data_IF_791728388521
#
_entry.id   IF_791728388521
#
_cell.length_a   1.000
_cell.length_b   1.000
_cell.length_c   1.000
_cell.angle_alpha   90.00
_cell.angle_beta   90.00
_cell.angle_gamma   90.00
#
_symmetry.space_group_name_H-M   'P 1'
#
loop_
_entity.id
_entity.type
_entity.pdbx_description
1 polymer ?
#
# COMPACT_ATOMS: atom_id res chain seq x y z
N UNK A 1 -23.90 6.49 -10.88
CA UNK A 1 -23.45 5.83 -10.29
C UNK A 1 -24.09 4.97 -9.52
N UNK A 2 -24.11 3.56 -9.52
CA UNK A 2 -24.82 2.41 -8.61
C UNK A 2 -24.12 3.11 -7.50
N UNK A 3 -24.93 2.66 -6.38
CA UNK A 3 -24.56 3.07 -4.66
C UNK A 3 -24.26 1.67 -4.47
N UNK A 4 -23.29 1.34 -3.92
CA UNK A 4 -22.52 0.16 -3.43
C UNK A 4 -22.27 0.29 -1.78
N UNK A 5 -22.01 -0.97 -1.22
CA UNK A 5 -22.24 -0.50 0.40
C UNK A 5 -21.19 -0.23 1.18
N UNK A 6 -20.21 0.62 0.34
CA UNK A 6 -18.82 0.91 0.85
C UNK A 6 -19.45 3.16 1.26
N UNK A 7 -20.40 2.79 0.18
CA UNK A 7 -20.13 4.81 -0.25
C UNK A 7 -20.30 5.56 0.72
N UNK A 8 -20.76 5.14 1.64
CA UNK A 8 -21.30 5.89 3.09
C UNK A 8 -19.91 5.82 4.04
N UNK A 9 -19.15 4.96 4.35
CA UNK A 9 -18.43 4.53 5.42
C UNK A 9 -17.07 5.02 5.64
N UNK A 10 -16.93 5.09 6.82
CA UNK A 10 -15.79 6.05 7.71
C UNK A 10 -14.74 4.52 7.89
N UNK A 11 -13.71 4.78 6.97
CA UNK A 11 -12.53 4.39 7.55
C UNK A 11 -10.98 4.34 8.23
N UNK A 12 -10.39 3.61 9.38
CA UNK A 12 -10.20 3.71 10.67
C UNK A 12 -8.84 2.66 10.51
N UNK A 13 -7.60 3.67 9.77
CA UNK A 13 -6.19 2.74 9.93
C UNK A 13 -5.73 2.52 11.24
N UNK A 14 -5.69 1.12 11.67
CA UNK A 14 -4.57 0.61 12.46
C UNK A 14 -3.49 0.34 12.11
N UNK A 15 -2.80 0.71 12.94
CA UNK A 15 -1.52 0.14 12.79
C UNK A 15 -0.45 -1.06 14.24
N UNK A 16 -0.94 -2.39 13.71
CA UNK A 16 -0.99 -3.12 14.82
C UNK A 16 -0.22 -2.78 16.25
N UNK A 17 1.53 -2.57 15.61
CA UNK A 17 2.20 -2.76 16.47
C UNK A 17 2.04 -1.65 17.73
N UNK A 18 1.98 -0.47 17.06
CA UNK A 18 1.41 0.44 18.52
C UNK A 18 0.32 0.98 18.39
N UNK A 19 -0.68 0.20 18.33
CA UNK A 19 -2.12 0.66 19.28
C UNK A 19 -2.66 -0.02 20.27
N UNK A 20 -2.42 -1.23 20.54
CA UNK A 20 -2.90 -1.92 21.95
C UNK A 20 -2.07 -3.08 22.09
N UNK A 21 -1.04 -3.34 23.60
CA UNK A 21 -0.83 -4.35 23.86
C UNK A 21 -1.25 -5.06 25.08
N UNK A 22 -2.08 -6.06 24.85
CA UNK A 22 -2.47 -6.93 26.01
C UNK A 22 -1.74 -7.68 26.64
N UNK A 23 -0.48 -7.86 26.19
CA UNK A 23 0.18 -9.02 26.76
C UNK A 23 1.41 -8.83 27.63
N UNK A 24 2.18 -7.20 27.53
CA UNK A 24 3.28 -6.49 27.93
C UNK A 24 4.39 -6.50 27.59
N UNK A 25 4.05 -6.98 25.94
CA UNK A 25 6.02 -7.60 25.57
C UNK A 25 6.28 -6.14 24.50
N UNK A 26 5.33 -4.68 24.60
CA UNK A 26 5.42 -3.62 24.17
C UNK A 26 5.53 -3.66 22.95
N UNK A 27 4.55 -4.69 21.98
CA UNK A 27 3.87 -4.74 21.18
C UNK A 27 2.21 -4.75 20.81
N UNK A 28 1.26 -4.00 20.35
CA UNK A 28 0.36 -4.08 19.97
C UNK A 28 -0.27 -5.52 19.37
N UNK A 29 -1.42 -5.95 19.77
CA UNK A 29 -1.91 -7.31 18.97
C UNK A 29 -3.23 -7.41 18.79
N UNK A 30 -3.44 -8.52 18.18
CA UNK A 30 -4.85 -8.55 17.47
C UNK A 30 -5.68 -9.03 18.86
N UNK A 31 -5.51 -8.92 19.99
CA UNK A 31 -6.40 -9.20 21.35
C UNK A 31 -6.84 -7.54 21.52
N UNK A 32 -5.60 -6.01 21.28
CA UNK A 32 -5.94 -5.43 21.89
C UNK A 32 -6.66 -4.63 20.83
N UNK A 33 -7.01 -5.21 19.95
CA UNK A 33 -8.14 -4.82 19.01
C UNK A 33 -9.54 -5.05 18.86
N UNK A 34 -9.70 -6.35 19.41
CA UNK A 34 -10.64 -7.16 19.76
C UNK A 34 -11.29 -6.34 20.96
N UNK A 35 -10.73 -5.94 21.70
CA UNK A 35 -10.57 -5.07 23.03
C UNK A 35 -11.43 -3.76 22.56
N UNK A 36 -11.15 -3.17 21.56
CA UNK A 36 -11.47 -1.64 21.22
C UNK A 36 -11.86 -1.33 20.26
N UNK A 37 -12.71 -2.58 19.73
CA UNK A 37 -13.93 -2.28 18.74
C UNK A 37 -15.69 -1.39 19.01
N UNK A 38 -15.90 -1.95 20.33
CA UNK A 38 -16.99 -1.15 20.45
C UNK A 38 -16.70 0.55 20.88
N UNK A 39 -15.36 1.08 21.05
CA UNK A 39 -14.79 2.44 21.08
C UNK A 39 -14.49 3.04 19.83
N UNK A 40 -14.03 1.75 18.93
CA UNK A 40 -14.49 2.52 17.17
C UNK A 40 -15.74 2.45 17.00
N UNK A 41 -16.65 1.69 17.30
CA UNK A 41 -17.91 1.71 16.78
C UNK A 41 -18.22 2.63 17.41
N UNK A 42 -18.29 3.41 18.62
CA UNK A 42 -18.92 4.72 19.32
C UNK A 42 -18.64 6.18 18.29
N UNK A 43 -17.19 5.70 17.68
CA UNK A 43 -16.65 6.67 17.33
C UNK A 43 -17.07 7.01 15.79
N UNK A 44 -17.53 6.04 15.12
CA UNK A 44 -18.48 6.39 14.13
C UNK A 44 -17.49 5.41 12.91
N UNK A 45 -16.61 4.38 13.54
CA UNK A 45 -15.88 3.91 12.36
C UNK A 45 -16.70 2.69 12.01
N UNK A 46 -16.43 2.50 10.81
CA UNK A 46 -17.29 1.20 9.69
C UNK A 46 -16.68 0.13 9.31
N UNK A 47 -14.84 0.87 9.16
CA UNK A 47 -13.95 -0.18 8.21
C UNK A 47 -12.82 -0.22 8.96
N UNK A 48 -11.98 -1.23 9.33
CA UNK A 48 -10.85 -1.42 9.96
C UNK A 48 -9.99 -1.37 9.07
N UNK A 49 -9.41 -0.53 8.95
CA UNK A 49 -7.64 -0.92 7.56
C UNK A 49 -6.66 -1.31 8.80
N UNK A 50 -6.12 -2.97 8.68
CA UNK A 50 -5.05 -3.25 9.45
C UNK A 50 -3.23 -3.11 8.67
N UNK A 51 -2.83 -2.56 8.80
CA UNK A 51 -1.61 -2.46 8.16
C UNK A 51 -0.70 -3.87 8.61
N UNK A 52 0.05 -4.45 7.70
CA UNK A 52 0.42 -6.10 7.56
C UNK A 52 0.52 -6.82 8.54
N UNK A 53 -0.51 -7.64 8.86
CA UNK A 53 -0.36 -8.80 9.70
C UNK A 53 0.40 -10.12 9.75
N UNK A 54 0.55 -10.25 8.34
CA UNK A 54 1.29 -11.06 7.77
C UNK A 54 2.67 -12.01 8.37
N UNK A 55 3.39 -12.81 8.68
CA UNK A 55 4.37 -13.19 9.18
C UNK A 55 5.52 -13.05 8.04
N UNK A 56 6.99 -12.07 8.88
CA UNK A 56 7.50 -11.57 8.43
C UNK A 56 8.22 -11.42 9.60
N UNK A 57 9.78 -10.58 8.32
CA UNK A 57 11.11 -10.56 9.46
C UNK A 57 11.04 -8.93 9.48
N UNK A 58 10.48 -8.13 9.70
CA UNK A 58 9.96 -6.40 9.83
C UNK A 58 11.03 -5.95 9.66
N UNK A 59 11.37 -6.21 8.45
CA UNK A 59 12.60 -4.89 7.38
C UNK A 59 12.42 -4.35 7.58
N UNK A 60 10.72 -4.05 7.01
CA UNK A 60 10.08 -2.68 6.24
C UNK A 60 8.66 -3.23 7.64
N UNK A 61 8.63 -3.26 8.74
CA UNK A 61 8.16 -3.31 9.40
C UNK A 61 6.80 -4.16 9.30
N UNK A 62 6.51 -5.22 8.37
CA UNK A 62 5.72 -5.96 7.83
C UNK A 62 5.23 -5.95 6.28
N UNK A 63 5.97 -4.95 5.78
CA UNK A 63 5.51 -4.98 4.26
C UNK A 63 6.53 -6.25 3.55
N UNK A 64 7.47 -6.45 4.22
CA UNK A 64 8.46 -7.84 3.91
C UNK A 64 7.49 -8.95 4.16
N UNK A 65 6.91 -9.20 3.80
CA UNK A 65 5.89 -10.47 4.01
C UNK A 65 6.69 -11.82 3.92
N UNK A 66 6.87 -12.73 4.62
CA UNK A 66 7.54 -14.29 4.33
C UNK A 66 6.83 -15.24 4.21
N UNK A 67 5.18 -14.99 4.69
CA UNK A 67 4.13 -15.96 4.67
C UNK A 67 2.53 -15.33 4.44
N UNK A 68 2.41 -15.84 3.21
CA UNK A 68 0.85 -14.65 3.26
C UNK A 68 -0.41 -15.32 3.79
N UNK A 69 0.07 -16.91 4.09
CA UNK A 69 -1.30 -17.96 4.77
C UNK A 69 -1.13 -17.96 6.08
N UNK A 70 -0.01 -16.69 7.26
CA UNK A 70 0.47 -17.15 8.50
C UNK A 70 0.24 -15.49 8.92
N UNK A 71 -0.35 -15.77 10.41
CA UNK A 71 -0.34 -14.26 10.93
C UNK A 71 0.95 -14.35 11.80
N UNK A 72 1.82 -13.11 11.79
CA UNK A 72 3.16 -12.39 12.97
C UNK A 72 2.70 -13.27 14.23
N UNK A 73 3.57 -14.05 14.84
CA UNK A 73 3.63 -14.42 16.13
C UNK A 73 3.12 -13.24 17.06
N UNK A 74 3.78 -12.16 16.86
CA UNK A 74 3.72 -10.93 17.62
C UNK A 74 2.15 -10.57 17.60
N UNK A 75 2.08 -10.49 16.78
CA UNK A 75 0.32 -9.65 16.90
C UNK A 75 -0.83 -10.67 17.49
N UNK A 76 -0.32 -11.58 17.22
CA UNK A 76 -1.51 -12.83 17.42
C UNK A 76 -1.64 -14.15 16.64
N UNK A 77 -2.85 -15.00 17.00
CA UNK A 77 -2.60 -15.90 16.19
C UNK A 77 -4.16 -16.13 15.10
N UNK A 78 -4.19 -17.06 14.13
CA UNK A 78 -5.21 -16.94 12.92
C UNK A 78 -6.61 -17.60 13.70
N UNK A 79 -6.57 -17.97 14.56
CA UNK A 79 -7.84 -18.06 15.46
C UNK A 79 -8.44 -16.95 16.19
N UNK A 80 -7.50 -15.53 16.57
CA UNK A 80 -7.33 -14.47 17.27
C UNK A 80 -7.57 -13.35 16.03
N UNK A 81 -7.80 -13.32 14.89
CA UNK A 81 -7.98 -13.25 13.22
C UNK A 81 -8.98 -13.06 13.16
N UNK A 82 -9.63 -15.00 13.17
CA UNK A 82 -10.76 -15.23 12.74
C UNK A 82 -12.04 -14.64 14.00
N UNK A 83 -11.77 -14.78 15.59
CA UNK A 83 -12.31 -13.44 15.95
C UNK A 83 -12.62 -12.53 15.89
N UNK A 84 -11.41 -11.97 15.90
CA UNK A 84 -11.71 -10.18 15.10
C UNK A 84 -12.49 -10.19 14.03
N UNK A 85 -12.59 -11.07 12.80
CA UNK A 85 -13.46 -10.94 11.66
C UNK A 85 -14.98 -11.12 12.56
N UNK A 86 -15.15 -12.11 13.45
CA UNK A 86 -16.53 -12.29 14.01
C UNK A 86 -17.24 -11.35 14.82
N UNK A 87 -16.27 -10.52 15.62
CA UNK A 87 -16.34 -9.47 16.74
C UNK A 87 -16.98 -8.31 15.87
N UNK A 88 -16.19 -7.94 15.06
CA UNK A 88 -16.34 -6.79 13.96
C UNK A 88 -17.85 -6.77 13.21
N UNK A 89 -17.83 -8.35 12.79
CA UNK A 89 -19.36 -8.64 11.92
C UNK A 89 -20.85 -8.43 12.56
N UNK A 90 -20.46 -8.64 14.25
CA UNK A 90 -21.68 -8.53 15.26
C UNK A 90 -21.55 -7.13 15.60
N UNK A 91 -20.50 -5.85 15.45
CA UNK A 91 -20.82 -4.64 15.19
C UNK A 91 -21.42 -3.97 13.85
N UNK A 92 -21.44 -4.57 13.25
CA UNK A 92 -21.61 -4.12 10.90
C UNK A 92 -20.31 -3.46 11.12
N UNK A 93 -18.98 -4.15 11.50
CA UNK A 93 -17.65 -3.29 10.68
C UNK A 93 -17.24 -4.25 10.10
N UNK A 94 -16.41 -3.63 9.45
CA UNK A 94 -16.01 -4.16 8.46
C UNK A 94 -14.77 -4.28 8.68
N UNK A 95 -13.80 -5.40 8.06
CA UNK A 95 -11.75 -5.45 8.40
C UNK A 95 -11.14 -6.00 6.79
N UNK A 96 -10.21 -4.28 6.72
CA UNK A 96 -9.35 -4.49 5.46
C UNK A 96 -8.11 -5.17 6.07
N UNK A 97 -7.25 -5.91 5.37
CA UNK A 97 -5.57 -5.70 5.23
C UNK A 97 -5.01 -4.95 3.99
N UNK A 98 -3.98 -4.83 4.57
CA UNK A 98 -2.85 -4.57 3.09
C UNK A 98 -2.70 -5.43 2.60
N UNK A 99 -2.84 -5.50 1.39
CA UNK A 99 -2.18 -6.39 0.28
C UNK A 99 -0.75 -6.16 -0.60
N UNK A 100 0.41 -6.46 0.00
CA UNK A 100 1.66 -6.47 -0.46
C UNK A 100 1.82 -7.36 -1.51
N UNK A 101 1.82 -6.78 -2.92
CA UNK A 101 1.85 -8.14 -4.10
C UNK A 101 2.92 -7.53 -5.12
N UNK A 102 3.53 -6.36 -5.54
CA UNK A 102 4.51 -5.75 -5.88
C UNK A 102 5.47 -6.45 -5.33
N UNK A 103 6.16 -6.97 -4.55
CA UNK A 103 7.57 -7.44 -3.60
C UNK A 103 6.86 -8.50 -2.74
N UNK A 104 8.15 -9.49 -2.44
CA UNK A 104 8.24 -10.18 -0.78
C UNK A 104 9.02 -10.30 -0.03
N UNK A 105 9.12 -10.70 1.35
CA UNK A 105 10.54 -10.96 1.90
C UNK A 105 11.47 -11.98 1.08
N UNK A 106 12.84 -11.21 1.10
CA UNK A 106 13.71 -12.56 0.56
C UNK A 106 13.91 -13.89 1.63
N UNK A 107 13.03 -13.57 2.59
CA UNK A 107 13.04 -15.19 3.82
C UNK A 107 11.49 -16.07 2.70
N UNK A 108 10.61 -15.36 1.91
CA UNK A 108 9.62 -16.23 1.27
C UNK A 108 10.03 -17.17 0.65
N UNK A 109 9.42 -18.33 0.81
CA UNK A 109 9.66 -19.64 -0.08
C UNK A 109 9.85 -19.38 -1.03
N UNK A 110 9.05 -18.64 -1.81
CA UNK A 110 9.62 -18.81 -3.72
C UNK A 110 10.64 -18.19 -3.58
N UNK A 111 11.15 -16.82 -3.14
CA UNK A 111 12.59 -16.57 -3.14
C UNK A 111 13.74 -17.51 -3.07
N UNK A 112 13.50 -17.84 -1.78
CA UNK A 112 14.42 -18.76 -1.15
C UNK A 112 14.53 -20.23 -2.27
N UNK A 113 13.84 -20.85 -2.55
CA UNK A 113 13.85 -21.42 -3.71
C UNK A 113 14.30 -21.15 -5.25
N UNK A 114 13.76 -19.91 -5.76
CA UNK A 114 14.38 -18.93 -6.50
C UNK A 114 15.93 -19.28 -6.58
N UNK A 115 16.72 -18.94 -5.36
CA UNK A 115 17.99 -18.34 -5.00
C UNK A 115 18.84 -20.24 -5.10
N UNK A 116 18.06 -20.86 -4.48
CA UNK A 116 18.01 -22.37 -4.88
C UNK A 116 18.71 -23.58 -5.83
N UNK A 117 17.73 -22.56 -6.82
CA UNK A 117 17.36 -23.16 -8.05
C UNK A 117 17.56 -21.80 -8.89
N UNK A 118 18.59 -21.83 -9.87
CA UNK A 118 18.02 -20.31 -10.56
C UNK A 118 17.59 -20.53 -12.00
N UNK A 119 17.48 -21.82 -11.94
CA UNK A 119 17.05 -22.11 -13.64
C UNK A 119 15.59 -22.66 -13.32
N UNK A 120 14.91 -23.38 -12.20
CA UNK A 120 13.80 -23.29 -12.13
C UNK A 120 12.92 -22.90 -11.97
N UNK A 121 11.45 -23.29 -11.93
CA UNK A 121 10.20 -22.68 -11.77
C UNK A 121 10.27 -21.54 -11.12
N UNK A 122 10.73 -21.27 -9.64
CA UNK A 122 10.88 -20.23 -8.89
C UNK A 122 11.29 -18.87 -9.13
N UNK A 123 12.34 -19.29 -9.94
CA UNK A 123 13.21 -18.33 -10.56
C UNK A 123 12.43 -17.19 -11.35
N UNK A 124 11.54 -17.60 -11.76
CA UNK A 124 10.93 -16.72 -12.79
C UNK A 124 9.97 -16.35 -12.23
N UNK A 125 9.86 -16.09 -10.84
CA UNK A 125 8.82 -15.05 -10.40
C UNK A 125 9.67 -14.00 -9.48
N UNK A 126 10.65 -13.85 -10.04
CA UNK A 126 11.88 -13.14 -9.44
C UNK A 126 12.55 -12.15 -10.55
N UNK A 127 12.94 -11.11 -10.84
CA UNK A 127 13.91 -10.48 -11.66
C UNK A 127 15.41 -10.49 -11.72
N UNK A 128 15.48 -11.62 -12.50
CA UNK A 128 17.15 -11.80 -12.35
C UNK A 128 17.88 -11.32 -14.00
N UNK A 129 18.96 -10.59 -13.73
CA UNK A 129 20.01 -10.17 -15.01
C UNK A 129 21.12 -10.52 -14.04
N UNK A 130 22.25 -10.98 -15.66
CA UNK A 130 23.34 -10.61 -15.29
C UNK A 130 23.60 -9.34 -15.33
N UNK A 131 25.01 -9.40 -14.35
CA UNK A 131 25.62 -7.79 -14.10
C UNK A 131 26.81 -7.75 -15.69
N UNK A 132 27.05 -6.42 -15.68
CA UNK A 132 27.66 -5.46 -16.49
C UNK A 132 28.74 -5.44 -16.42
N UNK A 133 29.65 -5.98 -16.52
CA UNK A 133 31.04 -5.86 -16.60
C UNK A 133 31.36 -5.80 -14.91
N UNK A 134 31.02 -6.61 -14.32
CA UNK A 134 30.86 -6.70 -12.56
C UNK A 134 30.39 -5.26 -12.03
N UNK A 135 29.34 -4.89 -12.80
CA UNK A 135 28.52 -3.97 -12.14
C UNK A 135 26.86 -4.40 -11.76
N UNK A 136 26.21 -3.70 -11.74
CA UNK A 136 24.63 -4.12 -11.72
C UNK A 136 24.17 -4.29 -13.05
N UNK A 137 23.05 -4.68 -13.59
CA UNK A 137 22.65 -4.76 -15.06
C UNK A 137 22.43 -3.15 -15.53
N UNK A 138 21.87 -2.42 -14.26
CA UNK A 138 21.10 -0.80 -14.66
C UNK A 138 21.34 -0.30 -13.41
N UNK A 139 21.01 1.42 -13.56
CA UNK A 139 21.26 2.26 -12.61
C UNK A 139 20.78 2.87 -11.70
N UNK A 140 19.31 2.02 -11.50
CA UNK A 140 18.32 2.56 -11.21
C UNK A 140 18.82 2.68 -9.45
N UNK A 141 18.14 3.56 -8.99
CA UNK A 141 17.57 4.18 -7.45
C UNK A 141 16.68 3.53 -6.63
N UNK A 142 16.84 2.94 -5.57
CA UNK A 142 15.68 2.00 -4.81
C UNK A 142 14.74 3.04 -4.41
N UNK A 143 13.93 3.44 -3.83
CA UNK A 143 12.99 3.92 -2.87
C UNK A 143 13.69 4.36 -1.36
N UNK A 144 14.55 3.36 -0.97
CA UNK A 144 15.00 3.25 0.10
C UNK A 144 16.87 3.67 -0.18
N UNK A 145 16.75 4.28 -1.14
CA UNK A 145 18.18 4.29 -1.69
C UNK A 145 19.18 3.16 -1.81
N UNK A 146 20.36 3.10 -2.47
CA UNK A 146 21.38 2.79 -3.14
C UNK A 146 20.43 1.92 -4.23
N UNK A 147 21.50 1.03 -4.84
CA UNK A 147 21.20 0.54 -6.23
C UNK A 147 19.97 -0.35 -6.21
N UNK A 148 19.11 -0.56 -6.77
CA UNK A 148 17.93 -1.44 -7.36
C UNK A 148 18.36 -3.18 -7.23
N UNK A 149 19.32 -3.14 -7.62
CA UNK A 149 20.29 -4.31 -7.65
C UNK A 149 20.93 -5.19 -6.85
N UNK A 150 20.75 -6.53 -6.40
CA UNK A 150 21.77 -6.52 -5.05
C UNK A 150 22.27 -8.36 -5.95
N UNK A 151 23.70 -8.68 -5.30
CA UNK A 151 24.22 -9.76 -6.21
C UNK A 151 23.54 -11.06 -5.34
N UNK A 152 23.19 -11.91 -6.49
CA UNK A 152 22.99 -12.93 -5.75
C UNK A 152 24.54 -13.96 -5.62
N UNK A 153 24.92 -14.74 -4.45
CA UNK A 153 25.94 -14.78 -3.86
C UNK A 153 26.38 -15.99 -4.58
N UNK A 154 27.73 -16.38 -5.06
CA UNK A 154 28.43 -17.35 -6.08
C UNK A 154 27.20 -17.40 -7.55
N UNK A 155 27.20 -16.61 -8.05
CA UNK A 155 26.52 -16.01 -9.35
C UNK A 155 27.05 -15.12 -9.79
N UNK A 156 27.07 -15.05 -11.26
CA UNK A 156 27.13 -13.80 -12.08
C UNK A 156 25.75 -12.49 -12.26
N UNK A 157 24.79 -13.04 -11.61
CA UNK A 157 22.83 -12.86 -11.64
C UNK A 157 23.26 -11.55 -10.26
N UNK A 158 22.52 -10.95 -11.06
CA UNK A 158 21.63 -9.84 -10.13
C UNK A 158 19.96 -10.08 -9.86
N UNK A 159 19.91 -9.72 -8.29
CA UNK A 159 18.15 -9.54 -8.48
C UNK A 159 17.16 -8.23 -8.12
N UNK A 160 16.36 -7.77 -8.66
CA UNK A 160 16.00 -6.50 -8.55
C UNK A 160 15.36 -6.23 -7.26
N UNK A 161 14.93 -5.20 -7.27
CA UNK A 161 14.04 -4.43 -6.16
C UNK A 161 14.09 -2.84 -6.34
N UNK A 162 12.57 -2.67 -5.74
CA UNK A 162 12.62 -1.68 -6.07
C UNK A 162 12.74 -0.56 -4.62
N UNK A 163 12.20 -1.64 -3.36
CA UNK A 163 12.16 -0.81 -1.82
C UNK A 163 13.74 -1.72 -1.55
N UNK A 164 13.38 -1.87 -0.05
CA UNK A 164 14.68 -2.75 0.59
C UNK A 164 15.29 -3.77 -0.29
N UNK A 165 16.49 -4.47 0.09
CA UNK A 165 17.26 -5.36 -0.82
C UNK A 165 16.45 -6.95 -0.10
N UNK A 166 16.08 -6.63 1.37
CA UNK A 166 14.99 -8.07 1.69
C UNK A 166 14.08 -8.21 1.00
N UNK A 167 13.07 -7.21 0.02
CA UNK A 167 12.36 -6.92 -0.67
C UNK A 167 12.01 -7.34 -2.07
N UNK A 168 12.48 -8.62 -2.49
CA UNK A 168 12.74 -9.07 -3.66
C UNK A 168 11.56 -8.32 -4.75
N UNK A 169 11.43 -8.24 -5.61
CA UNK A 169 10.20 -7.29 -6.58
C UNK A 169 9.93 -8.90 -7.76
N UNK A 170 8.44 -9.07 -7.44
CA UNK A 170 7.41 -10.12 -8.05
C UNK A 170 7.54 -9.51 -9.77
N UNK A 171 7.42 -10.79 -10.30
CA UNK A 171 7.53 -10.74 -11.56
C UNK A 171 6.32 -11.14 -12.23
N UNK A 172 5.39 -10.32 -12.35
CA UNK A 172 4.01 -9.90 -12.62
C UNK A 172 3.66 -10.48 -14.05
N UNK A 173 4.79 -10.77 -14.98
CA UNK A 173 4.25 -11.20 -16.44
C UNK A 173 4.52 -12.44 -16.52
N UNK A 174 4.56 -13.64 -15.46
CA UNK A 174 4.62 -14.69 -14.57
C UNK A 174 3.26 -14.97 -14.36
N UNK A 175 2.65 -15.80 -15.61
CA UNK A 175 1.00 -16.32 -15.58
C UNK A 175 1.09 -17.30 -14.17
N UNK A 176 2.36 -18.10 -13.36
CA UNK A 176 1.31 -18.50 -12.43
C UNK A 176 2.07 -18.32 -11.42
N UNK A 177 2.74 -16.81 -11.03
CA UNK A 177 2.62 -16.07 -10.24
C UNK A 177 1.76 -15.44 -9.81
N UNK A 178 1.02 -15.04 -10.30
CA UNK A 178 -0.29 -14.02 -10.57
C UNK A 178 -1.72 -15.49 -10.16
N UNK A 179 -1.17 -16.74 -10.83
CA UNK A 179 -2.37 -17.39 -10.28
C UNK A 179 -1.84 -17.86 -8.33
N UNK A 180 -0.58 -17.56 -7.91
CA UNK A 180 -0.42 -17.60 -6.70
C UNK A 180 -1.30 -16.93 -5.98
N UNK A 181 -1.04 -15.47 -6.39
CA UNK A 181 -1.27 -14.61 -5.90
C UNK A 181 -3.16 -14.79 -6.12
N UNK A 182 -3.55 -14.22 -6.77
CA UNK A 182 -4.95 -14.66 -6.57
C UNK A 182 -5.97 -16.01 -6.11
N UNK A 183 -4.98 -17.03 -5.92
CA UNK A 183 -5.53 -18.17 -5.16
C UNK A 183 -5.27 -17.16 -3.65
N UNK A 184 -3.74 -16.80 -3.46
CA UNK A 184 -4.07 -16.26 -1.96
C UNK A 184 -4.95 -15.12 -1.79
N UNK A 185 -5.38 -13.89 -2.38
CA UNK A 185 -6.45 -13.19 -1.86
C UNK A 185 -7.80 -13.83 -1.95
N UNK A 186 -8.49 -14.76 -2.73
CA UNK A 186 -9.81 -15.59 -2.32
C UNK A 186 -9.56 -16.22 -1.54
N UNK A 187 -8.31 -16.71 -1.07
CA UNK A 187 -8.62 -17.20 0.51
C UNK A 187 -8.81 -16.69 1.78
N UNK A 188 -8.05 -15.38 1.32
CA UNK A 188 -8.41 -13.89 2.79
C UNK A 188 -10.36 -13.86 2.74
N UNK A 189 -10.72 -13.75 1.76
CA UNK A 189 -12.01 -13.39 1.02
C UNK A 189 -12.76 -14.56 1.67
N UNK A 190 -12.30 -15.75 1.43
CA UNK A 190 -13.33 -16.73 2.05
C UNK A 190 -13.57 -16.43 3.23
N UNK A 191 -12.42 -16.29 3.93
CA UNK A 191 -12.49 -16.14 5.26
C UNK A 191 -13.25 -15.45 5.86
N UNK A 192 -13.90 -14.33 4.94
CA UNK A 192 -14.62 -12.69 5.46
C UNK A 192 -13.94 -11.92 5.60
N UNK A 193 -12.78 -11.81 4.99
CA UNK A 193 -12.16 -10.26 5.21
C UNK A 193 -12.89 -9.57 4.11
N UNK A 194 -13.47 -8.12 4.39
CA UNK A 194 -14.08 -7.29 3.22
C UNK A 194 -13.30 -6.42 2.52
N UNK A 195 -11.95 -6.67 1.83
CA UNK A 195 -11.64 -6.16 1.32
C UNK A 195 -9.85 -5.87 1.57
N UNK A 196 -9.13 -4.87 0.61
CA UNK A 196 -8.11 -4.62 0.96
C UNK A 196 -7.62 -3.34 0.25
N UNK A 197 -6.85 -2.79 1.23
CA UNK A 197 -5.36 -1.41 0.38
C UNK A 197 -4.50 -2.14 -0.05
N UNK A 198 -4.03 -1.91 -1.17
CA UNK A 198 -3.13 -2.29 -2.36
C UNK A 198 -2.21 -1.68 -2.36
N UNK A 199 -1.05 -1.91 -1.56
CA UNK A 199 0.57 -1.34 -1.67
C UNK A 199 1.07 -0.99 -2.84
N UNK A 200 1.60 0.32 -3.41
CA UNK A 200 2.45 0.09 -4.74
C UNK A 200 1.72 -0.46 -5.55
N UNK A 201 0.62 -0.41 -5.87
CA UNK A 201 0.25 -1.40 -7.07
C UNK A 201 0.31 -1.28 -8.41
N UNK A 202 0.77 0.07 -9.02
CA UNK A 202 1.12 0.47 -10.26
C UNK A 202 2.66 -0.45 -10.24
N UNK A 203 3.10 -0.66 -9.19
CA UNK A 203 4.47 -0.86 -9.47
C UNK A 203 5.19 -1.83 -9.69
N UNK A 204 3.62 -3.09 -9.98
CA UNK A 204 3.60 -4.30 -10.60
C UNK A 204 4.09 -4.65 -12.49
N UNK A 205 4.09 -3.48 -12.92
CA UNK A 205 4.60 -3.39 -14.35
C UNK A 205 5.96 -2.22 -14.39
N UNK A 206 6.36 -3.04 -14.81
CA UNK A 206 7.97 -2.47 -15.05
C UNK A 206 8.10 -2.24 -16.55
N UNK A 207 9.58 -1.41 -17.15
CA UNK A 207 9.65 -1.77 -18.26
C UNK A 207 11.07 -3.08 -18.18
N UNK A 208 10.69 -3.85 -18.68
CA UNK A 208 12.08 -5.29 -18.36
C UNK A 208 12.98 -5.06 -19.38
N UNK A 209 13.08 -3.98 -20.24
CA UNK A 209 14.47 -3.65 -20.79
C UNK A 209 15.23 -3.40 -19.83
N UNK A 210 15.31 -2.93 -18.49
CA UNK A 210 15.98 -2.57 -17.56
C UNK A 210 16.98 -1.44 -18.06
N UNK A 211 16.97 -0.48 -18.60
CA UNK A 211 17.64 0.23 -19.45
C UNK A 211 18.54 1.29 -18.87
N UNK A 212 19.85 1.69 -18.66
CA UNK A 212 20.34 2.93 -18.15
C UNK A 212 19.69 3.89 -18.47
N UNK A 213 19.63 5.08 -17.58
CA UNK A 213 19.10 6.03 -17.56
C UNK A 213 19.99 6.94 -16.72
N UNK A 214 19.16 8.33 -17.58
CA UNK A 214 20.48 9.61 -17.02
C UNK A 214 20.26 9.66 -15.65
N UNK A 215 21.32 9.98 -14.73
CA UNK A 215 21.26 10.20 -13.47
C UNK A 215 20.51 11.46 -12.94
N UNK A 216 19.77 11.37 -11.95
CA UNK A 216 18.76 12.38 -11.53
C UNK A 216 19.43 13.14 -9.82
N UNK A 217 20.18 12.00 -9.54
CA UNK A 217 21.21 12.38 -7.84
C UNK A 217 22.51 12.27 -8.28
N UNK A 218 23.21 13.10 -7.11
CA UNK A 218 24.96 13.08 -7.40
C UNK A 218 25.16 11.34 -7.09
N UNK A 219 24.46 10.45 -6.69
CA UNK A 219 25.26 8.86 -6.42
C UNK A 219 25.08 8.41 -7.75
N UNK A 220 25.14 8.86 -9.31
CA UNK A 220 25.43 8.24 -10.32
C UNK A 220 23.86 7.78 -10.67
N UNK A 221 22.94 7.37 -9.62
CA UNK A 221 21.99 6.43 -10.08
C UNK A 221 20.50 7.28 -10.76
N UNK A 222 19.71 6.93 -11.37
CA UNK A 222 18.33 7.30 -11.63
C UNK A 222 16.93 6.87 -10.67
N UNK A 223 16.02 7.86 -10.43
CA UNK A 223 14.99 7.09 -9.74
C UNK A 223 14.35 5.79 -10.46
N UNK A 224 13.94 4.67 -9.23
CA UNK A 224 13.20 3.49 -10.22
C UNK A 224 12.20 3.98 -10.69
N UNK A 225 11.20 5.07 -9.90
CA UNK A 225 10.15 5.54 -10.62
C UNK A 225 10.02 5.71 -11.91
N UNK A 226 11.08 6.05 -12.77
CA UNK A 226 11.19 6.27 -14.12
C UNK A 226 11.03 4.67 -14.68
N UNK A 227 11.35 3.70 -14.27
CA UNK A 227 10.61 2.25 -14.92
C UNK A 227 9.53 2.09 -14.71
N UNK A 228 8.51 2.56 -14.31
CA UNK A 228 7.20 2.24 -13.81
C UNK A 228 6.35 3.38 -14.26
N UNK A 229 7.09 4.60 -14.35
CA UNK A 229 5.98 5.92 -15.01
C UNK A 229 5.88 5.41 -16.60
N UNK A 230 4.78 5.44 -17.47
CA UNK A 230 4.70 5.26 -18.44
C UNK A 230 4.81 4.33 -19.50
N UNK A 231 4.64 2.79 -18.25
CA UNK A 231 4.52 2.08 -19.07
C UNK A 231 3.47 1.14 -19.53
N UNK A 232 2.95 0.95 -20.34
CA UNK A 232 1.61 0.24 -21.06
C UNK A 232 1.90 -0.89 -20.39
N UNK A 233 0.11 -1.53 -20.21
CA UNK A 233 -0.30 -2.58 -19.24
C UNK A 233 -0.32 -3.26 -18.22
N UNK A 234 0.20 -1.77 -17.86
CA UNK A 234 -0.43 -1.81 -15.88
C UNK A 234 -2.22 -2.31 -16.08
N UNK A 235 -3.02 -1.96 -16.84
CA UNK A 235 -4.28 -2.09 -17.03
C UNK A 235 -4.49 -3.60 -16.92
N UNK A 236 -4.57 -3.88 -17.95
CA UNK A 236 -4.57 -5.67 -18.20
C UNK A 236 -4.19 -6.43 -17.15
N UNK A 237 -2.87 -6.19 -16.36
CA UNK A 237 -2.67 -6.63 -15.27
C UNK A 237 -3.88 -6.44 -14.15
N UNK A 238 -4.12 -5.24 -13.84
CA UNK A 238 -4.93 -4.60 -13.11
C UNK A 238 -6.82 -5.23 -12.96
N UNK A 239 -6.84 -5.58 -14.67
CA UNK A 239 -8.67 -5.78 -14.78
C UNK A 239 -8.27 -7.47 -14.22
N UNK A 240 -6.77 -8.29 -14.40
CA UNK A 240 -7.13 -9.47 -14.55
C UNK A 240 -7.26 -9.75 -13.11
N UNK A 241 -6.26 -8.81 -12.56
CA UNK A 241 -6.55 -9.22 -11.01
C UNK A 241 -7.92 -8.91 -10.44
N UNK A 242 -8.39 -7.81 -10.91
CA UNK A 242 -9.72 -7.36 -10.03
C UNK A 242 -10.53 -8.49 -10.62
N UNK A 243 -10.69 -9.16 -11.72
CA UNK A 243 -11.58 -10.27 -12.61
C UNK A 243 -11.42 -11.40 -11.80
N UNK A 244 -10.36 -11.75 -11.41
CA UNK A 244 -9.79 -13.26 -10.81
C UNK A 244 -9.99 -13.12 -9.17
N UNK A 245 -10.39 -11.86 -8.82
CA UNK A 245 -10.10 -12.34 -7.01
C UNK A 245 -11.30 -10.74 -6.88
N UNK A 246 -11.25 -9.32 -6.24
CA UNK A 246 -12.24 -8.44 -5.67
C UNK A 246 -13.89 -8.74 -6.58
N UNK A 247 -14.12 -8.59 -7.97
CA UNK A 247 -15.12 -8.69 -8.39
C UNK A 247 -15.76 -9.81 -8.00
N UNK A 248 -15.29 -11.09 -7.53
CA UNK A 248 -16.21 -12.06 -7.44
C UNK A 248 -16.94 -12.35 -5.74
N UNK A 249 -16.17 -10.95 -5.23
CA UNK A 249 -16.68 -11.03 -3.55
C UNK A 249 -17.36 -9.55 -3.47
N UNK A 250 -17.84 -8.74 -4.04
CA UNK A 250 -18.21 -7.63 -4.00
C UNK A 250 -16.97 -6.89 -3.13
N UNK A 251 -15.97 -6.92 -2.86
CA UNK A 251 -14.78 -6.64 -2.16
C UNK A 251 -14.38 -5.19 -2.25
N UNK A 252 -14.17 -4.58 -1.31
CA UNK A 252 -13.76 -2.96 -1.20
C UNK A 252 -12.23 -2.96 -1.05
N UNK A 253 -11.86 -2.31 -2.08
CA UNK A 253 -10.59 -1.84 -2.38
C UNK A 253 -9.99 -0.28 -2.67
N UNK A 254 -9.06 -0.26 -2.13
CA UNK A 254 -8.05 1.16 -1.67
C UNK A 254 -6.87 0.96 -2.56
N UNK A 255 -6.77 1.60 -3.65
CA UNK A 255 -5.07 1.92 -4.14
C UNK A 255 -4.51 2.73 -3.76
N UNK A 256 -2.85 2.16 -3.95
CA UNK A 256 -2.00 2.76 -3.72
C UNK A 256 -1.51 3.56 -4.84
N UNK A 257 -2.08 4.70 -5.38
CA UNK A 257 -1.70 5.21 -6.79
C UNK A 257 -1.15 6.83 -6.65
N UNK A 258 -0.22 7.29 -7.36
CA UNK A 258 -0.15 8.44 -7.22
C UNK A 258 -0.01 8.71 -8.65
N UNK A 259 0.02 10.25 -8.92
CA UNK A 259 0.06 11.28 -10.10
C UNK A 259 -0.81 10.77 -11.66
N UNK A 260 -1.67 9.96 -10.50
CA UNK A 260 -2.97 9.80 -12.21
C UNK A 260 -3.16 11.25 -12.46
N UNK A 261 -3.23 10.47 -14.22
CA UNK A 261 -4.20 11.48 -15.11
C UNK A 261 -5.76 12.51 -14.63
N UNK A 262 -6.14 13.32 -14.92
CA UNK A 262 -7.66 13.11 -14.95
C UNK A 262 -8.39 12.12 -16.06
N UNK A 263 -7.88 12.39 -17.32
CA UNK A 263 -8.52 11.32 -18.32
C UNK A 263 -8.26 9.86 -17.93
N UNK A 264 -7.17 9.24 -17.16
CA UNK A 264 -6.97 8.03 -16.49
C UNK A 264 -7.85 7.34 -15.55
N UNK A 265 -8.32 8.59 -14.54
CA UNK A 265 -9.20 8.40 -13.64
C UNK A 265 -10.38 7.50 -13.89
N UNK A 266 -10.89 7.25 -14.88
CA UNK A 266 -12.20 6.29 -14.75
C UNK A 266 -11.83 4.62 -14.88
N UNK A 267 -10.18 4.63 -15.62
CA UNK A 267 -9.72 3.28 -15.26
C UNK A 267 -9.59 2.36 -14.26
N UNK A 268 -8.61 3.75 -13.00
CA UNK A 268 -8.90 3.06 -11.98
C UNK A 268 -10.23 3.28 -10.97
N UNK A 269 -11.07 4.25 -11.12
CA UNK A 269 -12.19 4.55 -9.95
C UNK A 269 -13.43 4.40 -10.48
N UNK A 270 -14.51 4.03 -10.19
CA UNK A 270 -15.60 4.31 -10.82
C UNK A 270 -16.59 3.35 -11.28
N UNK A 271 -17.65 3.24 -12.12
CA UNK A 271 -18.47 1.69 -12.64
C UNK A 271 -17.59 0.48 -12.61
N UNK A 272 -16.75 0.54 -13.43
CA UNK A 272 -15.47 0.03 -14.07
C UNK A 272 -14.07 0.16 -13.58
N UNK A 273 -13.89 0.98 -12.79
CA UNK A 273 -12.40 1.23 -12.65
C UNK A 273 -12.00 -0.24 -11.85
N UNK A 274 -10.61 -0.21 -11.64
CA UNK A 274 -9.73 -1.66 -11.34
C UNK A 274 -10.16 -1.67 -9.69
N UNK A 275 -9.79 -0.63 -9.17
CA UNK A 275 -10.41 -0.20 -7.75
C UNK A 275 -11.66 -0.07 -7.40
N UNK A 276 -12.17 0.46 -5.92
CA UNK A 276 -13.27 0.57 -5.24
C UNK A 276 -13.35 2.22 -5.30
N UNK A 277 -11.58 2.25 -4.52
CA UNK A 277 -11.45 3.66 -4.33
C UNK A 277 -9.85 3.86 -4.56
N UNK A 278 -9.10 5.04 -4.75
CA UNK A 278 -7.84 4.95 -4.69
C UNK A 278 -7.40 6.37 -3.31
N UNK A 279 -6.55 6.33 -2.88
CA UNK A 279 -6.31 8.11 -1.68
C UNK A 279 -5.89 8.81 -2.71
N UNK A 280 -6.85 10.28 -2.21
CA UNK A 280 -6.32 11.27 -2.49
C UNK A 280 -4.87 12.20 -1.58
N UNK A 281 -4.12 12.15 -2.60
CA UNK A 281 -2.52 12.53 -1.87
C UNK A 281 -2.65 13.85 -2.38
N UNK A 282 -3.51 14.72 -2.88
CA UNK A 282 -3.56 16.12 -3.53
C UNK A 282 -3.07 17.01 -2.76
N UNK A 283 -2.72 16.79 -1.32
CA UNK A 283 -2.63 17.71 -0.36
C UNK A 283 -1.53 17.82 0.05
N UNK A 284 -0.98 16.50 0.25
CA UNK A 284 0.36 15.80 0.26
C UNK A 284 1.43 16.08 -0.52
N UNK A 285 0.80 16.42 -2.18
CA UNK A 285 1.86 17.17 -2.65
C UNK A 285 2.51 18.57 -2.59
N UNK A 286 1.62 19.17 -1.70
CA UNK A 286 1.66 20.61 -1.52
C UNK A 286 3.22 21.02 -0.50
N UNK A 287 3.64 19.50 0.66
CA UNK A 287 4.61 19.76 1.45
C UNK A 287 5.45 18.81 0.63
N UNK A 288 5.73 18.51 -0.62
CA UNK A 288 6.95 18.21 -0.93
C UNK A 288 8.37 18.80 -1.24
N UNK A 289 9.15 19.27 -0.27
CA UNK A 289 10.58 19.75 -0.58
C UNK A 289 11.25 19.65 -1.44
N UNK A 290 12.54 19.98 -1.68
CA UNK A 290 13.93 19.67 -2.84
C UNK A 290 13.96 18.49 -2.27
N UNK A 291 14.05 17.99 -0.88
CA UNK A 291 15.14 16.56 -0.46
C UNK A 291 13.66 16.11 -0.23
N UNK A 292 12.28 15.90 0.01
CA UNK A 292 11.69 15.46 0.68
C UNK A 292 10.65 16.47 1.71
N UNK A 293 9.63 15.50 2.27
CA UNK A 293 8.59 15.86 3.22
C UNK A 293 9.22 16.92 4.48
N UNK A 294 10.72 17.04 4.65
CA UNK A 294 11.13 17.05 6.26
C UNK A 294 12.00 18.28 5.63
N UNK A 295 11.80 18.83 4.37
CA UNK A 295 12.55 20.29 3.84
C UNK A 295 11.21 21.15 3.41
N UNK A 296 9.79 20.68 3.23
CA UNK A 296 8.81 20.94 2.87
C UNK A 296 8.95 22.35 3.53
N UNK A 297 8.35 23.10 2.45
CA UNK A 297 7.23 24.79 2.36
C UNK A 297 6.56 24.71 3.44
N UNK A 298 6.13 25.85 4.51
CA UNK A 298 5.02 25.85 5.34
C UNK A 298 3.94 25.78 3.95
N UNK A 299 2.57 25.19 4.16
CA UNK A 299 1.27 25.19 3.52
C UNK A 299 0.63 26.09 3.96
N UNK A 300 0.14 26.92 3.30
CA UNK A 300 -1.08 28.21 3.75
C UNK A 300 -2.36 27.26 3.60
N UNK A 301 -3.43 27.27 4.49
CA UNK A 301 -4.56 26.71 4.26
C UNK A 301 -5.32 26.90 2.98
N UNK A 302 -5.36 28.42 2.32
CA UNK A 302 -5.92 28.32 1.31
C UNK A 302 -5.23 27.74 -0.12
N UNK A 303 -4.40 26.99 -0.11
CA UNK A 303 -3.30 26.32 -1.33
C UNK A 303 -3.93 24.64 -0.61
N UNK A 304 -4.26 25.04 0.62
CA UNK A 304 -4.23 22.80 1.06
C UNK A 304 -6.04 23.03 0.64
N UNK A 305 -7.29 23.81 1.36
CA UNK A 305 -7.87 23.72 0.45
C UNK A 305 -8.05 23.53 -0.73
N UNK A 306 -7.86 24.62 -1.40
CA UNK A 306 -7.70 24.90 -2.88
C UNK A 306 -7.58 23.13 -3.53
N UNK A 307 -6.29 22.56 -3.39
CA UNK A 307 -6.19 21.21 -3.36
C UNK A 307 -7.05 20.04 -3.39
N UNK A 308 -7.14 19.91 -1.94
CA UNK A 308 -8.58 19.32 -1.79
C UNK A 308 -9.81 19.53 -2.66
N UNK A 309 -10.12 21.00 -2.87
CA UNK A 309 -11.55 21.22 -3.43
C UNK A 309 -11.11 20.77 -5.12
N UNK A 310 -10.12 21.05 -5.62
CA UNK A 310 -9.81 20.76 -7.00
C UNK A 310 -9.70 19.18 -7.16
N UNK A 311 -9.37 18.26 -6.39
CA UNK A 311 -9.35 16.68 -6.40
C UNK A 311 -10.98 16.18 -6.42
N UNK A 312 -11.56 16.77 -5.64
CA UNK A 312 -13.10 16.34 -5.42
C UNK A 312 -14.20 16.91 -6.70
N UNK A 313 -13.65 18.16 -7.18
CA UNK A 313 -14.08 18.32 -8.54
C UNK A 313 -13.39 17.83 -9.51
N UNK A 314 -12.76 16.72 -9.33
CA UNK A 314 -11.94 16.05 -10.59
C UNK A 314 -12.29 14.95 -10.68
N UNK A 315 -12.96 14.37 -9.30
CA UNK A 315 -13.38 13.21 -9.20
C UNK A 315 -15.25 12.67 -9.01
N UNK A 316 -15.94 13.74 -9.01
CA UNK A 316 -16.89 13.96 -8.91
C UNK A 316 -18.10 13.03 -9.82
N UNK A 317 -17.77 13.14 -10.76
CA UNK A 317 -18.32 12.87 -12.02
C UNK A 317 -17.69 11.29 -12.81
N UNK A 318 -17.12 10.58 -12.08
CA UNK A 318 -15.94 9.54 -11.99
C UNK A 318 -16.22 8.28 -10.89
N UNK A 319 -16.07 8.77 -9.84
CA UNK A 319 -15.80 7.60 -9.20
C UNK A 319 -15.55 8.40 -7.34
N UNK A 320 -14.86 8.12 -6.51
CA UNK A 320 -14.92 8.63 -5.09
C UNK A 320 -12.90 8.34 -5.27
N UNK A 321 -12.66 9.43 -4.50
CA UNK A 321 -10.91 9.45 -4.08
C UNK A 321 -11.21 9.44 -2.20
N UNK A 322 -10.52 7.58 -1.50
CA UNK A 322 -10.62 7.77 -0.14
C UNK A 322 -9.58 9.35 0.21
N UNK A 323 -10.37 10.21 0.83
CA UNK A 323 -9.79 11.51 1.64
C UNK A 323 -8.73 11.05 2.77
N UNK A 324 -7.70 11.43 2.90
CA UNK A 324 -6.58 11.08 3.64
C UNK A 324 -5.99 12.25 4.10
N UNK A 325 -5.29 12.29 5.70
CA UNK A 325 -4.69 13.42 6.41
C UNK A 325 -3.36 13.00 6.70
N UNK A 326 -3.31 11.67 6.97
CA UNK A 326 -1.93 11.26 7.57
C UNK A 326 -2.11 9.57 6.94
N UNK A 327 -0.84 8.83 7.28
CA UNK A 327 -0.96 7.32 7.36
C UNK A 327 0.17 7.09 7.98
N UNK A 328 0.87 5.93 7.85
CA UNK A 328 1.73 5.50 8.64
C UNK A 328 3.01 5.83 8.09
N UNK A 329 3.28 6.22 6.50
CA UNK A 329 4.40 6.95 5.69
C UNK A 329 4.78 8.29 6.47
N UNK A 330 3.68 9.00 6.71
CA UNK A 330 3.41 10.49 6.77
C UNK A 330 3.46 10.83 8.00
N UNK A 331 4.04 11.95 8.22
CA UNK A 331 4.14 12.73 9.38
C UNK A 331 1.98 12.96 9.76
N UNK A 332 2.17 13.14 11.23
CA UNK A 332 1.05 13.28 11.87
C UNK A 332 0.76 14.55 11.26
N UNK A 333 -1.18 14.48 10.72
CA UNK A 333 -1.32 15.65 9.87
C UNK A 333 -1.17 17.22 10.75
N UNK A 334 -1.68 17.07 11.87
CA UNK A 334 -1.38 18.32 13.00
C UNK A 334 0.29 18.93 12.54
N UNK A 335 1.24 17.88 12.81
CA UNK A 335 2.98 18.08 12.74
C UNK A 335 3.49 18.85 11.01
N UNK A 336 2.50 18.30 10.49
CA UNK A 336 3.01 19.06 8.94
C UNK A 336 2.00 20.10 8.28
N UNK A 337 0.52 20.00 8.31
CA UNK A 337 0.15 21.44 8.11
C UNK A 337 -0.45 22.42 8.91
N UNK A 338 -0.03 21.81 10.63
CA UNK A 338 -0.04 22.53 10.91
C UNK A 338 1.10 23.37 12.72
N UNK A 339 2.54 23.10 11.71
CA UNK A 339 3.37 23.25 12.52
C UNK A 339 3.58 24.19 13.49
N UNK A 340 2.76 25.26 13.57
CA UNK A 340 2.78 26.46 14.51
C UNK A 340 1.91 26.19 15.35
N UNK A 341 0.59 25.34 15.12
CA UNK A 341 -0.27 25.11 15.91
C UNK A 341 -0.58 23.56 16.52
N UNK A 342 0.71 22.76 16.50
CA UNK A 342 0.55 21.23 16.72
C UNK A 342 0.07 20.70 18.43
N UNK A 343 0.21 21.82 18.79
CA UNK A 343 -0.59 21.84 20.13
C UNK A 343 -2.17 22.33 20.10
N UNK A 344 -2.40 22.56 19.17
CA UNK A 344 -4.15 23.13 19.41
C UNK A 344 -4.80 22.18 18.90
N UNK A 345 -5.24 21.38 19.82
CA UNK A 345 -6.94 20.16 18.95
C UNK A 345 -7.45 20.78 18.31
N UNK A 346 -8.41 21.89 18.67
CA UNK A 346 -9.40 22.61 17.94
C UNK A 346 -9.35 22.88 16.48
N UNK A 347 -7.92 23.14 16.10
CA UNK A 347 -7.59 23.22 14.53
C UNK A 347 -7.25 22.15 14.04
N UNK A 348 -7.20 20.95 14.38
CA UNK A 348 -6.58 19.93 14.00
C UNK A 348 -8.51 19.18 13.74
N UNK A 349 -8.99 19.32 14.63
CA UNK A 349 -10.72 19.02 14.45
C UNK A 349 -10.88 20.02 13.37
N UNK A 350 -10.91 21.15 13.37
CA UNK A 350 -11.02 22.02 11.87
C UNK A 350 -10.89 21.45 10.96
N UNK A 351 -9.45 20.94 10.64
CA UNK A 351 -8.75 20.35 9.75
C UNK A 351 -9.77 18.88 9.15
N UNK A 352 -10.09 18.27 10.09
CA UNK A 352 -10.46 17.46 9.89
C UNK A 352 -11.69 16.95 9.45
N UNK A 353 -12.78 17.87 10.42
CA UNK A 353 -14.25 18.67 9.64
C UNK A 353 -14.56 18.87 8.58
N UNK A 354 -13.20 19.87 8.05
CA UNK A 354 -13.66 20.31 6.61
C UNK A 354 -13.21 18.89 5.63
N UNK A 355 -12.11 18.35 5.79
CA UNK A 355 -12.11 16.90 5.29
C UNK A 355 -13.41 15.95 4.76
N UNK A 356 -14.09 16.14 6.08
CA UNK A 356 -15.46 15.28 6.74
C UNK A 356 -16.60 15.72 5.66
N UNK A 357 -16.52 16.70 5.07
CA UNK A 357 -17.63 17.41 4.61
C UNK A 357 -17.47 17.18 2.98
N UNK A 358 -16.27 16.81 2.50
CA UNK A 358 -16.16 16.60 1.04
C UNK A 358 -16.25 15.54 0.47
N UNK A 359 -16.19 14.21 0.98
CA UNK A 359 -16.46 12.87 0.62
C UNK A 359 -16.96 12.04 1.39
N UNK A 360 -17.44 11.10 0.45
CA UNK A 360 -18.36 9.74 0.92
C UNK A 360 -17.28 8.50 1.85
N UNK A 361 -16.02 8.65 1.45
CA UNK A 361 -15.27 7.42 2.36
C UNK A 361 -13.86 8.56 2.64
N UNK A 362 -13.49 8.16 4.28
CA UNK A 362 -12.61 8.53 4.98
C UNK A 362 -11.99 7.80 5.25
N UNK A 363 -10.38 8.07 5.35
CA UNK A 363 -9.18 6.66 6.08
C UNK A 363 -8.98 8.00 7.33
N UNK A 364 -9.01 7.42 8.33
CA UNK A 364 -8.27 7.94 9.78
C UNK A 364 -7.83 7.15 10.32
N UNK A 365 -6.85 7.55 10.89
CA UNK A 365 -5.33 6.68 11.65
C UNK A 365 -5.51 6.96 12.85
N UNK A 366 -5.62 5.24 13.61
CA UNK A 366 -5.42 5.52 15.25
C UNK A 366 -4.41 5.81 15.41
#
# INVERSE_FOLDING_TARGET
>A
MKRTWWHDKVAYQIYPKSFLDTNGDGIGDLRGIISKLDYLKELGIDIIWLSPIYKSPFVDQGYDISDYYAIAEEFGTMEQFEELLAEAKKRDMYIIMDLVINHCSDQHKWFQKALADPEGEYADYFYFRKGKNGNPPSNYRSYFGGNCWEPVPGSDKYYFHMFAKEQPDLNWENPKLREEIYRMINWWLDKGLAGFRIDAIINIKKDLAFPDMEPDGDDGLASCWRMVENVEGVDALLEDLKNHTFAKKDAFTVGEVFNIGVEDLPDFIGENGHFSTIFDFSAHMLSDGKHGWYDAPPISFDAWKKAITDSQMRVQNVGFEANIIENHDEPRGVSRFLPDYAQNALQHIQICGFRLNFAWVYIIIG
#
